data_IF_010743159759
#
_entry.id   IF_010743159759
#
_cell.length_a   1.000
_cell.length_b   1.000
_cell.length_c   1.000
_cell.angle_alpha   90.00
_cell.angle_beta   90.00
_cell.angle_gamma   90.00
#
_symmetry.space_group_name_H-M   'P 1'
#
loop_
_entity.id
_entity.type
_entity.pdbx_description
1 polymer ?
#
# COMPACT_ATOMS: atom_id res chain seq x y z
N UNK A 1 18.49 -3.40 -2.74
CA UNK A 1 17.99 -2.18 -2.12
C UNK A 1 18.13 -1.99 -0.22
N UNK A 2 18.19 -0.77 0.36
CA UNK A 2 18.58 -1.18 1.78
C UNK A 2 17.62 -1.44 2.38
N UNK A 3 16.94 -2.71 3.03
CA UNK A 3 16.08 -3.33 3.70
C UNK A 3 15.32 -2.09 4.70
N UNK A 4 14.49 -1.93 4.67
CA UNK A 4 14.00 -1.10 5.94
C UNK A 4 13.88 0.21 5.48
N UNK A 5 13.81 0.67 4.33
CA UNK A 5 13.85 2.39 3.93
C UNK A 5 12.87 2.01 2.40
N UNK A 6 11.61 2.97 2.58
CA UNK A 6 10.69 3.66 2.05
C UNK A 6 11.32 4.06 0.77
N UNK A 7 11.42 3.88 -0.31
CA UNK A 7 11.62 4.18 -1.81
C UNK A 7 10.26 5.00 -2.49
N UNK A 8 10.57 6.34 -2.14
CA UNK A 8 9.52 7.25 -2.03
C UNK A 8 9.99 8.11 -3.19
N UNK A 9 9.18 8.45 -4.23
CA UNK A 9 9.20 9.54 -5.36
C UNK A 9 10.36 10.59 -5.14
N UNK A 10 11.27 11.27 -5.69
CA UNK A 10 12.10 11.99 -5.54
C UNK A 10 11.04 13.14 -4.97
N UNK A 11 11.14 14.72 -3.81
CA UNK A 11 10.38 15.11 -3.60
C UNK A 11 11.31 16.41 -4.46
N UNK A 12 11.08 17.47 -4.94
CA UNK A 12 11.44 18.58 -5.84
C UNK A 12 10.36 19.86 -4.22
N UNK A 13 9.71 19.20 -4.10
CA UNK A 13 9.22 20.78 -3.40
C UNK A 13 7.50 20.51 -2.72
N UNK A 14 6.97 21.35 -2.22
CA UNK A 14 5.70 21.06 -1.29
C UNK A 14 4.36 21.89 -1.70
N UNK A 15 3.57 21.38 -1.92
CA UNK A 15 2.42 22.01 -1.94
C UNK A 15 1.42 22.23 -0.78
N UNK A 16 0.40 23.66 -0.33
CA UNK A 16 0.02 23.96 0.57
C UNK A 16 -1.18 24.33 0.33
N UNK A 17 -2.10 24.37 1.25
CA UNK A 17 -4.02 25.00 1.11
C UNK A 17 -3.87 26.04 2.03
N UNK A 18 -2.46 26.56 3.04
CA UNK A 18 -2.85 27.18 4.30
C UNK A 18 -1.04 27.61 4.56
N UNK A 19 -1.71 28.39 5.66
CA UNK A 19 -0.46 28.66 6.57
C UNK A 19 -0.54 28.52 8.51
N UNK A 20 0.89 28.44 8.98
CA UNK A 20 0.51 29.10 10.40
C UNK A 20 0.46 30.18 10.47
N UNK A 21 -0.83 30.72 11.07
CA UNK A 21 -0.65 32.65 11.53
C UNK A 21 -0.43 32.17 13.03
N UNK A 22 0.04 33.60 13.74
CA UNK A 22 0.09 33.65 14.77
C UNK A 22 -0.98 34.83 15.86
N UNK A 23 -2.10 34.27 16.34
CA UNK A 23 -2.91 35.11 16.52
C UNK A 23 -2.99 35.20 17.70
N UNK A 24 -3.12 36.15 18.56
CA UNK A 24 -3.14 36.02 20.38
C UNK A 24 -2.05 35.58 20.95
N UNK A 25 -0.59 35.26 20.38
CA UNK A 25 0.58 35.06 21.09
C UNK A 25 0.18 32.86 20.30
N UNK A 26 -0.34 32.79 19.83
CA UNK A 26 -1.22 31.25 19.65
C UNK A 26 -0.82 31.33 17.97
N UNK A 27 0.23 30.13 17.79
CA UNK A 27 0.19 29.55 16.05
C UNK A 27 -1.35 28.85 15.64
N UNK A 28 -1.88 29.11 14.94
CA UNK A 28 -3.07 28.57 14.29
C UNK A 28 -2.89 28.06 13.29
N UNK A 29 -3.38 27.06 12.32
CA UNK A 29 -3.41 27.20 11.17
C UNK A 29 -4.68 27.56 10.36
N UNK A 30 -4.39 28.49 9.11
CA UNK A 30 -5.42 29.57 8.55
C UNK A 30 -5.22 28.34 7.39
N UNK A 31 -6.50 28.03 7.18
CA UNK A 31 -6.34 27.36 5.48
C UNK A 31 -6.56 28.03 4.49
N UNK A 32 -5.81 28.63 3.52
CA UNK A 32 -5.66 29.90 2.65
C UNK A 32 -7.23 29.16 1.10
N UNK A 33 -6.87 30.30 0.49
CA UNK A 33 -8.09 29.76 -0.43
C UNK A 33 -7.30 29.65 -1.71
N UNK A 34 -6.31 29.95 -1.61
CA UNK A 34 -5.20 29.03 -2.61
C UNK A 34 -4.40 28.16 -2.38
N UNK A 35 -3.63 27.84 -3.40
CA UNK A 35 -1.93 26.80 -3.37
C UNK A 35 -1.14 27.46 -3.02
N UNK A 36 -0.11 27.26 -2.65
CA UNK A 36 1.21 27.34 -2.32
C UNK A 36 2.11 26.37 -2.76
N UNK A 37 3.33 26.83 -3.80
CA UNK A 37 4.51 25.72 -3.90
C UNK A 37 5.67 26.45 -3.47
N UNK A 38 6.35 25.40 -2.73
CA UNK A 38 7.70 25.70 -1.82
C UNK A 38 8.35 24.75 -2.41
N UNK A 39 9.53 25.31 -2.42
CA UNK A 39 11.10 23.85 -2.44
C UNK A 39 11.28 23.31 -1.58
N UNK A 40 11.95 22.34 -0.76
CA UNK A 40 12.61 21.44 0.06
C UNK A 40 13.52 22.52 0.99
N UNK A 41 13.83 24.19 0.84
CA UNK A 41 14.37 24.37 1.15
C UNK A 41 13.52 25.10 2.73
N UNK A 42 13.86 25.25 3.86
CA UNK A 42 13.51 25.89 4.90
C UNK A 42 14.31 27.18 5.32
N UNK A 43 14.35 28.38 5.36
CA UNK A 43 14.78 29.24 6.26
C UNK A 43 14.17 29.61 7.42
N UNK A 44 14.79 30.65 8.52
CA UNK A 44 14.37 31.26 9.75
C UNK A 44 12.92 31.83 9.33
N UNK A 45 13.04 32.05 7.76
CA UNK A 45 11.11 33.02 7.60
C UNK A 45 10.45 32.14 7.33
N UNK A 46 10.94 30.51 7.29
CA UNK A 46 9.55 29.47 6.45
C UNK A 46 10.44 28.57 5.23
N UNK A 47 9.42 28.29 4.56
CA UNK A 47 9.58 27.35 3.15
C UNK A 47 10.18 28.47 1.96
N UNK A 48 10.70 28.14 1.26
CA UNK A 48 11.16 29.40 0.17
C UNK A 48 9.78 29.10 -0.93
N UNK A 49 9.75 30.12 -1.09
CA UNK A 49 8.88 29.38 -2.91
C UNK A 49 9.28 28.86 -3.84
N UNK A 50 8.91 27.80 -4.23
CA UNK A 50 9.50 27.78 -5.79
C UNK A 50 9.42 28.67 -6.90
N UNK A 51 10.32 28.63 -7.89
CA UNK A 51 9.91 29.83 -9.35
C UNK A 51 8.36 29.34 -9.81
N UNK A 52 7.97 28.10 -9.78
CA UNK A 52 6.74 27.87 -10.36
C UNK A 52 5.41 28.36 -9.34
N UNK A 53 5.85 28.94 -8.49
CA UNK A 53 4.76 29.51 -7.63
C UNK A 53 4.36 30.46 -8.07
N UNK A 54 5.23 31.17 -8.33
CA UNK A 54 5.10 32.58 -9.32
C UNK A 54 4.08 32.74 -10.71
N UNK A 55 5.27 31.23 -11.49
CA UNK A 55 4.90 31.31 -13.10
C UNK A 55 3.44 31.01 -13.18
N UNK A 56 2.75 29.81 -12.01
CA UNK A 56 1.72 29.30 -12.33
C UNK A 56 0.67 30.48 -11.60
N UNK A 57 1.05 31.25 -10.87
CA UNK A 57 -0.02 32.36 -10.39
C UNK A 57 0.02 33.43 -11.93
N UNK A 58 1.11 33.96 -12.66
CA UNK A 58 0.89 34.79 -13.92
C UNK A 58 -0.15 34.02 -14.76
N UNK A 59 -1.35 34.31 -14.71
CA UNK A 59 -2.29 33.34 -15.56
C UNK A 59 -3.47 33.35 -14.62
N UNK A 60 -3.88 33.49 -13.64
CA UNK A 60 -5.01 33.45 -12.57
C UNK A 60 -5.30 35.08 -11.73
N UNK A 61 -6.49 35.12 -11.22
CA UNK A 61 -6.59 36.30 -10.64
C UNK A 61 -5.54 36.71 -9.50
N UNK A 62 -4.30 36.79 -9.29
CA UNK A 62 -3.19 36.65 -8.32
C UNK A 62 -3.50 35.78 -7.51
N UNK A 63 -4.74 34.14 -6.68
CA UNK A 63 -4.72 33.55 -6.22
C UNK A 63 -4.48 31.99 -7.03
N UNK A 64 -3.04 31.44 -6.70
CA UNK A 64 -3.27 30.11 -7.36
C UNK A 64 -4.35 29.37 -6.81
N UNK A 65 -5.69 28.99 -7.73
CA UNK A 65 -6.36 27.80 -7.41
C UNK A 65 -6.43 26.64 -8.51
N UNK A 66 -5.99 26.73 -9.37
CA UNK A 66 -5.40 25.24 -9.92
C UNK A 66 -4.29 25.32 -10.60
N UNK A 67 -3.49 24.39 -10.49
CA UNK A 67 -2.34 23.82 -10.73
C UNK A 67 -2.51 22.59 -11.51
N UNK A 68 -1.74 22.62 -12.89
CA UNK A 68 -1.63 21.95 -14.00
C UNK A 68 -0.56 20.75 -12.98
N UNK A 69 -0.88 19.42 -13.23
CA UNK A 69 -0.11 18.43 -13.14
C UNK A 69 -0.44 17.17 -13.97
N UNK A 70 1.13 16.08 -13.55
CA UNK A 70 0.74 14.63 -14.06
C UNK A 70 1.10 13.64 -12.85
N UNK A 71 0.68 12.58 -13.34
CA UNK A 71 0.78 11.87 -12.30
C UNK A 71 1.95 10.62 -12.66
N UNK A 72 2.49 10.14 -11.51
CA UNK A 72 3.83 9.27 -12.10
C UNK A 72 3.61 7.75 -12.78
N UNK A 73 2.50 7.09 -11.80
CA UNK A 73 1.72 5.97 -11.76
C UNK A 73 0.55 5.62 -12.36
N UNK A 74 0.31 4.46 -12.99
CA UNK A 74 -1.37 4.42 -13.06
C UNK A 74 -1.74 3.64 -11.87
N UNK A 75 -1.29 2.93 -10.97
CA UNK A 75 -1.96 2.93 -9.99
C UNK A 75 -2.31 3.78 -9.11
N UNK A 76 -3.50 3.94 -8.43
CA UNK A 76 -3.71 5.09 -7.74
C UNK A 76 -2.97 5.31 -6.43
N UNK A 77 -2.84 4.70 -5.78
CA UNK A 77 -2.11 4.26 -3.93
C UNK A 77 -0.91 4.32 -4.35
N UNK A 78 0.11 4.23 -5.46
CA UNK A 78 1.43 4.57 -5.40
C UNK A 78 1.77 6.47 -5.95
N UNK A 79 0.83 7.37 -6.32
CA UNK A 79 0.50 8.52 -6.08
C UNK A 79 -0.35 9.05 -5.09
N UNK A 80 -1.10 8.53 -4.58
CA UNK A 80 -1.55 9.09 -3.09
C UNK A 80 -1.91 8.25 -2.49
N UNK A 81 -1.23 7.97 -0.97
CA UNK A 81 -1.52 7.43 0.30
C UNK A 81 -2.22 7.69 1.17
N UNK A 82 -2.91 6.97 1.58
CA UNK A 82 -4.26 7.95 2.73
C UNK A 82 -3.98 6.65 3.90
N UNK A 83 -3.20 7.37 4.72
CA UNK A 83 -3.38 6.14 6.13
C UNK A 83 -3.96 6.98 7.39
N UNK A 84 -4.24 6.03 8.63
CA UNK A 84 -4.77 6.80 10.04
C UNK A 84 -2.70 6.75 10.76
N UNK A 85 -2.44 7.85 11.17
CA UNK A 85 -0.99 8.10 11.58
C UNK A 85 -1.47 8.54 12.87
N UNK A 86 -0.07 8.43 13.87
CA UNK A 86 0.21 9.26 14.90
C UNK A 86 1.27 9.47 14.89
N UNK A 87 1.55 10.46 15.23
CA UNK A 87 3.34 11.08 15.37
C UNK A 87 3.36 11.47 16.86
N UNK A 88 4.87 11.27 16.97
CA UNK A 88 5.75 11.55 18.50
C UNK A 88 5.22 13.15 18.47
N UNK A 89 4.78 14.04 19.49
CA UNK A 89 4.70 15.35 19.31
C UNK A 89 5.72 15.99 19.68
N UNK A 90 7.08 15.86 20.47
CA UNK A 90 8.29 16.20 20.11
C UNK A 90 9.24 16.19 19.15
N UNK A 91 9.50 14.65 18.38
CA UNK A 91 10.18 14.35 17.53
C UNK A 91 9.20 14.60 15.81
N UNK A 92 8.07 14.60 16.06
CA UNK A 92 7.37 14.31 15.05
C UNK A 92 7.69 12.69 14.02
N UNK A 93 8.03 11.93 14.64
CA UNK A 93 8.18 10.69 14.07
C UNK A 93 7.14 9.61 14.07
N UNK A 94 6.67 8.98 13.15
CA UNK A 94 5.26 8.29 13.11
C UNK A 94 5.61 7.18 14.47
N UNK A 95 4.94 7.61 15.07
CA UNK A 95 4.52 6.21 16.21
C UNK A 95 3.64 5.53 15.88
N UNK A 96 2.40 5.39 14.74
CA UNK A 96 1.94 4.32 14.33
C UNK A 96 1.18 5.09 13.03
N UNK A 97 1.38 3.63 12.11
CA UNK A 97 0.94 4.41 10.65
C UNK A 97 -0.36 3.19 10.88
N UNK A 98 -1.64 3.03 10.23
CA UNK A 98 -2.23 2.37 9.66
C UNK A 98 -3.96 2.68 8.81
N UNK A 99 -4.09 1.26 8.53
CA UNK A 99 -5.17 1.52 7.48
C UNK A 99 -6.83 1.57 8.12
N UNK A 100 -6.49 1.16 9.76
CA UNK A 100 -8.22 1.00 10.17
C UNK A 100 -8.35 -0.49 9.98
N UNK A 101 -7.44 -1.36 9.51
CA UNK A 101 -7.76 -2.79 9.79
C UNK A 101 -6.26 -3.28 10.29
N UNK A 102 -5.33 -3.23 10.09
CA UNK A 102 -3.85 -3.10 10.43
C UNK A 102 -2.97 -1.87 10.57
N UNK A 103 -2.36 -2.07 11.78
CA UNK A 103 -1.26 -1.08 12.12
C UNK A 103 0.29 -1.23 12.26
N UNK A 104 1.48 -0.75 11.34
CA UNK A 104 2.93 -1.00 12.03
C UNK A 104 2.79 0.13 13.15
N UNK A 105 3.61 -0.47 14.36
CA UNK A 105 3.46 0.69 15.67
C UNK A 105 4.71 0.30 15.76
N UNK A 106 5.78 1.52 16.58
CA UNK A 106 7.15 1.70 17.48
C UNK A 106 6.51 1.28 18.83
N UNK A 107 7.28 0.08 19.18
CA UNK A 107 6.87 -0.51 20.33
C UNK A 107 8.29 -0.42 21.07
N UNK A 108 8.35 -0.56 22.79
CA UNK A 108 10.08 -0.69 23.31
C UNK A 108 10.66 -1.90 21.85
N UNK A 109 9.62 -2.74 21.89
CA UNK A 109 10.64 -4.31 20.88
C UNK A 109 10.75 -3.52 19.36
N UNK A 110 10.58 -2.78 18.69
CA UNK A 110 10.82 -1.68 17.50
C UNK A 110 9.30 -1.47 16.98
N UNK A 111 9.76 -1.65 15.60
CA UNK A 111 8.47 -1.81 14.77
C UNK A 111 7.80 -2.80 14.83
N UNK A 112 6.37 -3.27 15.21
CA UNK A 112 5.40 -4.11 15.31
C UNK A 112 4.09 -4.12 14.49
N UNK A 113 3.66 -4.93 13.46
CA UNK A 113 2.21 -5.06 13.45
C UNK A 113 1.48 -5.56 14.44
N UNK A 114 0.30 -4.69 14.27
CA UNK A 114 -0.72 -4.92 15.30
C UNK A 114 -2.35 -4.64 15.02
N UNK A 115 -3.15 -5.15 14.92
CA UNK A 115 -4.78 -4.47 14.90
C UNK A 115 -4.94 -3.44 15.14
N UNK A 116 -5.30 -2.63 13.82
CA UNK A 116 -5.90 -1.15 14.46
C UNK A 116 -7.65 -1.19 14.31
N UNK A 117 -8.21 -1.27 15.07
CA UNK A 117 -9.92 -1.10 14.96
C UNK A 117 -10.01 0.66 14.82
N UNK A 118 -9.28 1.40 13.79
CA UNK A 118 -9.58 2.83 13.66
C UNK A 118 -9.48 3.88 14.66
N UNK A 119 -9.50 4.76 14.33
CA UNK A 119 -8.99 5.54 15.63
C UNK A 119 -10.05 5.99 16.81
N UNK A 120 -11.79 5.37 16.50
CA UNK A 120 -12.78 5.56 17.50
C UNK A 120 -12.40 4.26 18.13
N UNK A 121 -12.00 3.25 17.83
CA UNK A 121 -11.76 1.93 18.97
C UNK A 121 -10.61 2.04 19.12
N UNK A 122 -9.39 2.73 19.04
CA UNK A 122 -7.81 2.71 19.52
C UNK A 122 -7.72 3.39 20.92
N UNK A 123 -7.34 2.61 22.02
CA UNK A 123 -7.04 3.58 23.01
C UNK A 123 -5.34 4.51 22.62
N UNK A 124 -4.88 4.51 21.64
CA UNK A 124 -3.55 5.56 21.51
C UNK A 124 -4.41 6.77 20.42
N UNK A 125 -5.67 6.65 19.82
CA UNK A 125 -6.34 7.33 19.10
C UNK A 125 -6.83 8.57 20.35
N UNK A 126 -7.02 8.02 21.47
CA UNK A 126 -7.58 9.34 22.43
C UNK A 126 -7.54 10.89 22.20
N UNK A 127 -8.30 11.77 22.56
CA UNK A 127 -7.67 13.22 22.23
C UNK A 127 -7.79 13.43 20.62
N UNK A 128 -7.94 12.79 19.79
CA UNK A 128 -7.64 12.79 18.16
C UNK A 128 -6.09 12.92 18.11
N UNK A 129 -5.54 12.41 18.71
CA UNK A 129 -3.73 11.92 18.11
C UNK A 129 -3.82 11.18 17.09
N UNK A 130 -4.71 10.32 16.59
CA UNK A 130 -4.46 9.64 15.45
C UNK A 130 -5.91 10.21 14.58
N UNK A 131 -4.72 10.49 13.15
CA UNK A 131 -5.44 11.16 12.38
C UNK A 131 -5.06 10.81 11.13
N UNK A 132 -6.44 10.84 9.86
CA UNK A 132 -6.38 10.19 8.74
C UNK A 132 -5.55 11.11 8.15
N UNK A 133 -4.29 10.65 7.19
CA UNK A 133 -2.77 11.42 6.78
C UNK A 133 -2.61 11.28 5.03
N UNK A 134 -3.32 12.12 4.24
CA UNK A 134 -2.88 12.16 2.66
C UNK A 134 -2.06 12.34 2.85
N UNK A 135 -1.13 11.57 2.04
CA UNK A 135 0.02 12.20 0.54
C UNK A 135 0.03 11.93 -0.45
N UNK A 136 0.14 13.13 -1.49
CA UNK A 136 -0.01 12.82 -2.83
C UNK A 136 1.23 13.38 -3.96
N UNK A 137 1.76 12.35 -4.50
CA UNK A 137 2.61 13.25 -5.18
C UNK A 137 2.36 13.26 -6.80
N UNK A 138 2.49 14.87 -7.15
CA UNK A 138 1.99 14.66 -8.35
C UNK A 138 4.05 15.26 -9.09
N UNK A 139 3.47 15.37 -10.61
CA UNK A 139 4.69 16.20 -11.42
C UNK A 139 3.93 17.59 -11.47
N UNK A 140 4.70 18.46 -12.06
CA UNK A 140 4.05 19.93 -12.24
C UNK A 140 5.74 19.75 -12.85
N UNK A 141 5.33 20.77 -14.29
CA UNK A 141 6.37 21.06 -15.34
C UNK A 141 6.76 20.06 -16.39
N UNK A 142 8.10 20.37 -16.19
CA UNK A 142 8.57 19.23 -17.74
C UNK A 142 9.81 19.04 -17.39
N UNK A 143 10.65 19.82 -16.50
CA UNK A 143 11.95 19.52 -15.83
C UNK A 143 12.92 18.72 -15.64
N UNK A 144 11.90 17.78 -14.55
CA UNK A 144 12.02 16.85 -14.21
C UNK A 144 10.91 15.77 -13.89
N UNK A 145 10.77 14.33 -15.34
CA UNK A 145 9.95 13.82 -15.06
C UNK A 145 9.55 12.68 -14.29
N UNK A 146 10.94 12.58 -13.53
CA UNK A 146 10.77 11.49 -12.00
C UNK A 146 11.09 12.78 -10.80
N UNK A 147 10.75 13.87 -10.70
CA UNK A 147 10.79 14.33 -9.76
C UNK A 147 9.16 14.39 -9.32
N UNK A 148 8.76 14.62 -7.93
CA UNK A 148 7.80 15.16 -7.46
C UNK A 148 7.17 16.31 -6.89
N UNK A 149 6.35 16.86 -6.59
CA UNK A 149 5.54 17.96 -5.93
C UNK A 149 4.60 17.00 -4.59
N UNK A 150 4.99 17.45 -3.38
CA UNK A 150 4.15 16.56 -1.96
C UNK A 150 3.10 17.44 -2.15
N UNK A 151 2.00 16.83 -1.96
CA UNK A 151 0.79 17.24 -1.32
C UNK A 151 0.40 16.31 -0.39
N UNK A 152 -0.08 17.17 0.97
CA UNK A 152 -0.10 16.53 2.59
C UNK A 152 -1.15 17.42 2.69
N UNK A 153 -2.05 16.45 3.62
CA UNK A 153 -3.41 16.89 4.27
C UNK A 153 -4.10 15.78 5.34
N UNK A 154 -4.11 16.35 6.66
CA UNK A 154 -5.27 16.27 7.73
C UNK A 154 -6.95 16.08 7.16
N UNK A 155 -7.12 16.19 6.46
CA UNK A 155 -8.69 16.87 5.68
C UNK A 155 -9.57 15.69 5.01
N UNK A 156 -9.77 15.00 5.88
CA UNK A 156 -11.03 14.16 5.20
C UNK A 156 -11.79 15.01 3.98
N UNK A 157 -12.30 16.05 3.12
CA UNK A 157 -12.81 16.17 2.05
C UNK A 157 -11.84 15.81 1.09
N UNK A 158 -10.66 16.27 1.12
CA UNK A 158 -9.49 16.53 0.47
C UNK A 158 -9.31 15.27 0.36
N UNK A 159 -8.70 14.18 1.37
CA UNK A 159 -8.63 12.40 1.20
C UNK A 159 -9.62 11.83 0.59
N UNK A 160 -10.94 11.76 0.98
CA UNK A 160 -12.02 11.56 0.28
C UNK A 160 -11.62 11.65 -1.27
N UNK A 161 -11.93 12.94 -1.71
CA UNK A 161 -12.27 13.25 -3.14
C UNK A 161 -11.41 12.43 -3.88
N UNK A 162 -9.81 12.92 -3.30
CA UNK A 162 -8.74 12.67 -4.48
C UNK A 162 -8.42 11.04 -4.66
N UNK A 163 -8.85 10.38 -3.39
CA UNK A 163 -8.83 8.86 -3.72
C UNK A 163 -9.57 8.44 -4.39
N UNK A 164 -11.43 8.72 -4.26
CA UNK A 164 -11.87 8.38 -5.44
C UNK A 164 -12.19 8.64 -6.49
N UNK A 165 -11.36 10.04 -7.00
CA UNK A 165 -11.36 10.27 -8.49
C UNK A 165 -10.25 9.90 -8.79
N UNK A 166 -8.91 9.60 -8.40
CA UNK A 166 -7.70 8.77 -8.69
C UNK A 166 -8.54 7.32 -9.44
N UNK A 167 -9.46 6.54 -8.69
CA UNK A 167 -9.39 5.59 -8.86
C UNK A 167 -10.84 5.21 -10.05
N UNK A 168 -11.58 6.49 -9.76
CA UNK A 168 -12.58 6.82 -10.98
C UNK A 168 -11.55 6.91 -12.68
N UNK A 169 -10.36 7.83 -12.23
CA UNK A 169 -10.01 8.50 -13.61
C UNK A 169 -9.31 7.19 -13.92
N UNK A 170 -8.61 6.16 -13.25
CA UNK A 170 -7.92 5.11 -13.62
C UNK A 170 -9.14 4.18 -14.31
N UNK A 171 -10.24 4.21 -13.62
CA UNK A 171 -10.73 3.27 -14.17
C UNK A 171 -11.00 3.62 -15.87
N UNK A 172 -12.03 4.94 -16.14
CA UNK A 172 -12.04 5.37 -17.33
C UNK A 172 -11.56 5.37 -18.55
N UNK A 173 -10.10 5.59 -18.06
CA UNK A 173 -8.88 5.73 -18.93
C UNK A 173 -8.35 4.57 -19.32
N UNK A 174 -8.67 3.38 -18.95
CA UNK A 174 -8.16 2.04 -19.19
C UNK A 174 -7.13 1.49 -18.44
N UNK A 175 -6.82 1.95 -17.39
CA UNK A 175 -5.33 2.32 -16.86
C UNK A 175 -4.31 2.68 -17.07
N UNK A 176 -4.60 4.12 -17.75
CA UNK A 176 -3.98 5.17 -18.33
C UNK A 176 -3.49 6.27 -17.51
N UNK A 177 -3.75 6.19 -15.77
CA UNK A 177 -3.92 7.29 -15.03
C UNK A 177 -2.32 7.90 -15.12
N UNK A 178 -1.20 7.97 -15.23
CA UNK A 178 -0.13 8.69 -15.56
C UNK A 178 0.03 9.30 -16.68
N UNK A 179 -1.08 8.64 -18.17
CA UNK A 179 -1.01 9.69 -19.17
C UNK A 179 -2.48 10.71 -19.26
N UNK A 180 -3.05 10.83 -18.05
CA UNK A 180 -4.20 11.81 -18.04
C UNK A 180 -3.40 12.83 -17.61
N UNK A 181 -3.93 14.32 -18.52
CA UNK A 181 -3.91 15.23 -18.54
C UNK A 181 -5.01 16.30 -17.09
N UNK A 182 -4.37 16.02 -16.54
CA UNK A 182 -4.93 16.45 -14.83
C UNK A 182 -4.93 17.59 -14.44
N UNK A 183 -5.30 18.50 -13.38
CA UNK A 183 -5.10 19.47 -12.76
C UNK A 183 -5.60 19.53 -10.86
N UNK A 184 -4.66 19.85 -10.24
CA UNK A 184 -5.80 20.15 -9.11
C UNK A 184 -6.33 21.41 -9.05
N UNK A 185 -7.67 21.11 -8.48
CA UNK A 185 -8.41 22.44 -7.75
C UNK A 185 -8.63 22.56 -6.51
N UNK A 186 -8.80 23.92 -6.15
CA UNK A 186 -9.16 24.10 -5.55
C UNK A 186 -10.85 24.71 -4.86
N UNK A 187 -11.59 23.65 -3.89
CA UNK A 187 -12.75 23.61 -4.09
C UNK A 187 -13.27 24.57 -2.62
N UNK A 188 -14.67 25.07 -2.96
CA UNK A 188 -15.07 25.88 -1.71
C UNK A 188 -16.39 24.91 -0.95
N UNK A 189 -16.63 24.66 0.32
CA UNK A 189 -17.64 24.24 0.57
C UNK A 189 -17.85 24.71 1.79
N UNK A 190 -19.15 25.32 2.04
CA UNK A 190 -19.77 25.74 3.56
C UNK A 190 -20.78 24.33 4.25
N UNK A 191 -20.24 24.27 5.18
CA UNK A 191 -21.44 23.44 6.26
C UNK A 191 -21.87 23.45 7.70
N UNK A 192 -22.99 23.45 7.72
CA UNK A 192 -23.37 23.68 8.91
C UNK A 192 -22.85 23.86 9.78
N UNK A 193 -21.89 22.96 10.46
CA UNK A 193 -20.84 22.68 11.26
C UNK A 193 -19.67 23.97 10.90
N UNK A 194 -19.19 24.57 9.96
CA UNK A 194 -18.67 25.30 9.89
C UNK A 194 -19.22 26.94 10.27
N UNK A 195 -20.39 27.30 10.85
CA UNK A 195 -20.99 28.49 10.80
C UNK A 195 -21.39 29.32 9.94
N UNK A 196 -21.15 28.48 8.41
CA UNK A 196 -21.37 29.49 7.23
C UNK A 196 -19.59 30.03 6.67
N UNK A 197 -18.42 29.68 7.37
CA UNK A 197 -16.87 29.80 6.92
C UNK A 197 -17.17 29.12 5.87
N UNK A 198 -15.87 29.12 4.38
CA UNK A 198 -16.12 28.74 3.74
C UNK A 198 -15.35 27.88 3.99
N UNK A 199 -15.35 26.38 3.49
CA UNK A 199 -13.61 25.49 3.59
C UNK A 199 -13.22 24.90 2.20
N UNK A 200 -12.14 25.12 2.33
CA UNK A 200 -11.42 24.85 1.52
C UNK A 200 -10.86 23.10 1.51
N UNK A 201 -11.20 22.51 -0.13
CA UNK A 201 -10.66 21.48 0.01
C UNK A 201 -9.93 21.07 -1.72
N UNK A 202 -8.73 20.19 -1.42
CA UNK A 202 -8.33 19.72 -2.66
C UNK A 202 -8.90 19.15 -3.82
N UNK A 203 -9.17 18.85 -5.17
CA UNK A 203 -9.83 17.78 -6.16
C UNK A 203 -8.68 17.38 -7.02
N UNK A 204 -9.17 16.48 -7.95
CA UNK A 204 -8.51 16.60 -8.79
C UNK A 204 -9.34 16.35 -10.44
N UNK A 205 -9.23 17.28 -11.27
CA UNK A 205 -9.85 16.45 -12.62
C UNK A 205 -9.28 16.74 -13.64
N UNK A 206 -9.31 16.41 -15.16
CA UNK A 206 -9.24 16.73 -16.26
C UNK A 206 -8.89 18.49 -16.56
N UNK A 207 -8.03 18.71 -17.29
CA UNK A 207 -7.40 19.62 -16.98
C UNK A 207 -8.46 21.00 -17.87
N UNK A 208 -8.50 22.06 -17.22
CA UNK A 208 -9.90 23.29 -17.42
C UNK A 208 -9.65 23.38 -19.39
N UNK A 209 -10.56 23.70 -19.84
CA UNK A 209 -10.83 23.47 -21.37
C UNK A 209 -10.87 22.37 -22.01
N UNK A 210 -10.55 21.40 -21.16
CA UNK A 210 -10.53 19.59 -22.67
C UNK A 210 -11.77 19.04 -22.00
N UNK A 211 -12.30 18.35 -22.63
CA UNK A 211 -13.46 17.59 -22.47
C UNK A 211 -12.87 16.14 -22.18
N UNK A 212 -13.77 15.23 -21.28
CA UNK A 212 -13.00 13.78 -20.85
C UNK A 212 -12.69 12.84 -21.87
N UNK A 213 -13.57 13.00 -22.88
CA UNK A 213 -13.30 12.31 -24.16
C UNK A 213 -11.74 12.62 -24.56
N UNK A 214 -11.73 13.72 -24.65
CA UNK A 214 -10.26 14.44 -25.54
C UNK A 214 -9.34 14.13 -24.62
N UNK A 215 -9.41 14.06 -23.03
CA UNK A 215 -8.13 13.66 -22.46
C UNK A 215 -8.34 12.32 -22.43
N UNK A 216 -9.22 11.41 -22.96
CA UNK A 216 -8.58 10.00 -22.67
C UNK A 216 -8.18 10.15 -23.95
N UNK A 217 -8.56 10.63 -24.94
CA UNK A 217 -7.14 10.53 -26.74
C UNK A 217 -6.58 10.80 -26.41
N UNK A 218 -5.88 12.09 -25.94
CA UNK A 218 -4.69 12.62 -25.35
C UNK A 218 -3.70 11.56 -24.39
N UNK A 219 -4.44 10.52 -23.90
CA UNK A 219 -4.23 10.06 -22.84
C UNK A 219 -3.59 8.83 -23.40
N UNK A 220 -4.40 8.41 -24.51
CA UNK A 220 -3.94 6.86 -25.51
C UNK A 220 -2.79 7.22 -26.25
N UNK A 221 -2.91 9.00 -27.13
CA UNK A 221 -2.13 9.47 -28.33
C UNK A 221 -0.40 9.19 -27.51
N UNK A 222 -0.48 9.91 -25.80
CA UNK A 222 0.75 9.72 -25.36
C UNK A 222 1.38 8.39 -24.54
N UNK A 223 0.37 7.79 -24.22
CA UNK A 223 0.93 6.24 -24.07
C UNK A 223 1.91 5.85 -25.26
N UNK A 224 0.72 5.76 -26.50
CA UNK A 224 1.08 5.56 -28.13
C UNK A 224 2.73 6.00 -28.22
N UNK A 225 3.34 6.91 -28.01
CA UNK A 225 4.22 7.69 -27.92
C UNK A 225 5.00 7.49 -26.94
N UNK A 226 5.26 7.19 -25.57
CA UNK A 226 5.97 6.95 -24.54
C UNK A 226 6.08 5.42 -24.92
N UNK A 227 5.20 4.30 -25.55
CA UNK A 227 5.81 3.33 -25.64
C UNK A 227 6.64 3.35 -26.94
N UNK A 228 6.27 3.77 -28.12
CA UNK A 228 7.21 4.01 -28.91
C UNK A 228 8.85 4.36 -28.78
N UNK A 229 8.83 5.45 -27.29
CA UNK A 229 10.08 6.19 -27.32
C UNK A 229 10.67 4.45 -26.06
N UNK A 230 10.47 3.54 -25.87
CA UNK A 230 11.06 2.80 -24.98
C UNK A 230 10.68 3.26 -23.65
N UNK A 231 9.55 4.02 -22.99
CA UNK A 231 9.06 4.48 -21.38
C UNK A 231 8.07 3.10 -21.33
N UNK A 232 9.03 2.61 -20.39
CA UNK A 232 7.53 1.30 -19.61
C UNK A 232 6.88 1.32 -17.98
N UNK A 233 5.61 2.32 -18.34
CA UNK A 233 5.11 2.96 -17.11
C UNK A 233 5.06 1.57 -15.88
N UNK A 234 4.82 0.45 -16.81
CA UNK A 234 4.32 -1.01 -15.75
C UNK A 234 5.97 -1.67 -14.90
N UNK A 235 7.21 -1.11 -15.70
CA UNK A 235 8.23 -0.86 -15.17
C UNK A 235 8.46 0.00 -13.95
N UNK A 236 8.09 1.03 -14.03
CA UNK A 236 7.94 2.27 -13.31
C UNK A 236 7.09 2.00 -12.12
N UNK A 237 5.70 1.74 -12.50
CA UNK A 237 4.61 1.15 -11.50
C UNK A 237 5.24 0.12 -10.40
N UNK A 238 6.25 -1.03 -10.98
CA UNK A 238 6.39 -1.96 -9.82
C UNK A 238 7.81 -1.70 -9.14
N UNK A 239 8.62 -1.11 -9.51
CA UNK A 239 9.83 -0.14 -8.45
C UNK A 239 9.14 0.70 -7.93
N UNK A 240 7.99 1.52 -8.34
CA UNK A 240 7.39 2.13 -6.89
C UNK A 240 6.92 1.25 -5.69
N UNK A 241 5.89 0.27 -6.52
CA UNK A 241 5.30 -0.48 -5.22
C UNK A 241 6.19 -1.54 -4.04
N UNK A 242 7.59 -1.35 -5.05
CA UNK A 242 8.75 -2.61 -4.19
C UNK A 242 9.00 -1.60 -3.31
N UNK A 243 9.88 -0.30 -3.86
CA UNK A 243 10.05 0.99 -3.39
C UNK A 243 9.56 0.69 -2.10
N UNK A 244 8.36 1.60 -1.85
CA UNK A 244 6.59 1.73 -0.77
C UNK A 244 7.19 0.41 0.03
N UNK A 245 6.84 -1.06 -0.19
CA UNK A 245 7.02 -1.93 0.39
C UNK A 245 8.06 -2.02 1.31
N UNK A 246 9.34 -1.73 0.74
CA UNK A 246 10.18 -1.81 1.71
C UNK A 246 10.72 -1.50 2.91
N UNK A 247 10.30 0.01 3.24
CA UNK A 247 10.20 0.71 3.94
C UNK A 247 8.75 0.32 4.95
N UNK A 248 9.23 0.76 6.60
CA UNK A 248 7.73 0.58 7.53
C UNK A 248 7.63 2.05 7.98
N UNK A 249 7.78 2.37 7.32
CA UNK A 249 7.16 4.10 7.80
C UNK A 249 7.65 5.07 5.99
N UNK A 250 7.11 5.89 5.95
CA UNK A 250 7.59 6.66 4.63
C UNK A 250 7.89 8.14 4.97
N UNK A 251 7.95 8.38 6.37
CA UNK A 251 8.28 9.67 6.41
C UNK A 251 9.65 9.81 6.79
N UNK A 252 10.18 10.81 6.20
CA UNK A 252 11.85 11.24 6.52
C UNK A 252 12.13 11.92 7.39
N UNK A 253 13.26 11.89 7.89
CA UNK A 253 13.08 12.95 9.59
C UNK A 253 13.32 14.23 9.25
N UNK A 254 13.45 14.49 7.92
CA UNK A 254 13.38 16.51 7.12
C UNK A 254 11.92 16.42 7.03
N UNK A 255 10.54 15.69 7.30
CA UNK A 255 9.36 16.30 7.32
C UNK A 255 8.75 16.28 8.74
N UNK A 256 9.53 16.48 9.77
CA UNK A 256 9.08 16.65 11.12
C UNK A 256 8.38 17.54 11.31
N UNK A 257 8.94 18.58 11.58
CA UNK A 257 8.59 20.24 12.11
C UNK A 257 7.11 20.24 11.32
N UNK A 258 7.29 19.62 10.13
CA UNK A 258 6.14 20.41 9.47
C UNK A 258 5.03 19.16 9.78
N UNK A 259 5.03 18.11 9.90
CA UNK A 259 4.66 16.81 10.75
C UNK A 259 3.69 17.48 11.91
N UNK A 260 4.70 18.13 12.62
CA UNK A 260 4.02 18.03 14.47
C UNK A 260 3.29 19.55 13.92
N UNK A 261 3.31 20.20 13.38
CA UNK A 261 2.53 21.75 13.40
C UNK A 261 1.49 21.48 12.59
N UNK A 262 1.40 20.41 11.82
CA UNK A 262 -0.06 20.07 11.45
C UNK A 262 -1.06 19.16 12.11
N UNK A 263 -0.20 18.59 12.82
CA UNK A 263 -0.82 16.70 14.07
C UNK A 263 -0.90 17.73 15.11
N UNK A 264 -0.57 18.68 15.86
CA UNK A 264 -0.63 19.56 17.62
C UNK A 264 -0.38 21.36 16.91
N UNK A 265 -1.41 21.57 16.47
CA UNK A 265 -1.38 22.93 17.14
C UNK A 265 -1.83 22.96 18.28
N UNK A 266 -1.03 24.16 18.88
CA UNK A 266 -0.78 24.86 20.34
C UNK A 266 -1.92 25.08 20.88
N UNK A 267 -2.51 24.33 21.42
CA UNK A 267 -3.98 24.85 22.38
C UNK A 267 -3.49 24.24 23.93
N UNK A 268 -2.58 25.50 24.59
CA UNK A 268 -2.76 25.27 25.70
C UNK A 268 -4.19 25.24 26.26
N UNK A 269 -4.62 24.23 27.16
CA UNK A 269 -5.19 24.01 27.84
C UNK A 269 -5.30 22.16 27.68
N UNK A 270 -4.67 21.90 29.11
CA UNK A 270 -5.40 20.82 29.88
C UNK A 270 -4.04 20.47 31.00
N UNK A 271 -4.20 20.62 32.26
CA UNK A 271 -3.15 20.66 33.35
C UNK A 271 -2.57 18.98 33.57
N UNK A 272 -1.44 19.22 33.78
CA UNK A 272 -0.13 18.64 34.20
C UNK A 272 -0.99 17.23 34.92
N UNK A 273 -0.56 16.33 34.64
CA UNK A 273 -0.66 14.82 35.61
C UNK A 273 0.72 13.66 34.98
N UNK A 274 1.60 14.26 35.99
CA UNK A 274 2.15 13.34 37.06
C UNK A 274 3.66 12.89 35.70
N UNK A 275 4.86 13.52 36.05
CA UNK A 275 6.02 12.87 35.99
C UNK A 275 6.42 11.58 36.38
N UNK A 276 6.84 10.73 35.45
CA UNK A 276 7.78 9.48 36.53
C UNK A 276 8.63 9.78 35.64
N UNK A 277 9.92 10.36 36.37
CA UNK A 277 11.45 10.11 35.45
C UNK A 277 12.05 8.97 36.07
N UNK A 278 12.86 8.32 35.07
CA UNK A 278 13.78 7.38 35.56
C UNK A 278 14.74 8.02 35.75
N UNK A 279 15.84 7.82 36.62
CA UNK A 279 17.72 9.05 36.85
C UNK A 279 18.22 8.48 35.84
N UNK A 280 19.05 8.90 35.16
CA UNK A 280 20.21 8.98 33.97
C UNK A 280 21.08 8.23 34.35
N UNK A 281 21.40 7.48 32.98
CA UNK A 281 21.76 6.37 32.54
C UNK A 281 22.86 7.16 31.78
N UNK A 282 24.39 6.89 32.11
CA UNK A 282 25.56 7.15 31.36
C UNK A 282 25.65 6.67 29.58
N UNK A 283 26.21 7.37 29.28
CA UNK A 283 26.80 7.72 27.36
C UNK A 283 27.02 6.13 27.04
N UNK A 284 26.56 5.91 25.81
CA UNK A 284 27.15 4.73 25.45
C UNK A 284 28.49 5.04 24.76
N UNK A 285 29.32 4.13 24.51
CA UNK A 285 30.82 4.33 23.60
C UNK A 285 30.92 3.77 22.69
N UNK A 286 31.54 4.62 21.36
CA UNK A 286 31.50 4.00 20.20
C UNK A 286 32.23 2.48 20.04
N UNK A 287 31.86 2.02 18.83
CA UNK A 287 32.17 0.45 18.92
C UNK A 287 33.96 -0.03 18.41
N UNK A 288 34.41 -0.77 18.97
CA UNK A 288 36.04 -1.02 18.56
C UNK A 288 36.14 -1.46 17.25
N UNK A 289 37.03 -1.41 16.81
CA UNK A 289 37.26 -2.31 15.40
C UNK A 289 37.56 -3.41 15.04
N UNK A 290 37.12 -4.38 16.57
CA UNK A 290 37.08 -5.54 16.03
C UNK A 290 35.34 -6.35 16.32
N UNK A 291 34.64 -5.27 16.47
CA UNK A 291 33.19 -5.55 15.92
C UNK A 291 33.16 -4.83 14.41
N UNK A 292 33.60 -4.60 13.76
CA UNK A 292 33.86 -3.90 12.50
C UNK A 292 34.75 -5.04 11.69
N UNK A 293 35.05 -6.10 12.17
CA UNK A 293 36.35 -7.11 11.36
C UNK A 293 34.95 -8.54 11.24
N UNK A 294 34.13 -9.14 12.01
CA UNK A 294 33.24 -10.04 11.96
C UNK A 294 31.55 -9.56 11.06
N UNK A 295 31.78 -8.39 10.46
CA UNK A 295 30.49 -7.88 9.55
C UNK A 295 31.27 -8.11 8.47
N UNK A 296 32.35 -8.97 8.10
CA UNK A 296 33.09 -8.67 6.12
C UNK A 296 33.01 -10.63 5.99
N UNK A 297 32.46 -11.42 6.62
CA UNK A 297 32.56 -12.76 6.16
C UNK A 297 31.30 -13.73 5.59
N UNK A 298 29.98 -13.41 5.87
CA UNK A 298 29.01 -13.79 5.47
C UNK A 298 28.24 -13.09 4.21
N UNK A 299 28.69 -12.07 3.17
CA UNK A 299 28.26 -11.95 1.69
C UNK A 299 29.03 -12.92 0.81
N UNK A 300 27.59 -13.87 0.32
CA UNK A 300 27.82 -14.80 -1.14
C UNK A 300 26.40 -15.08 -1.42
N UNK A 301 26.05 -14.94 -2.72
CA UNK A 301 24.88 -15.56 -3.02
C UNK A 301 23.43 -15.21 -2.48
N UNK A 302 22.23 -14.90 -3.67
CA UNK A 302 22.31 -14.20 -5.02
C UNK A 302 21.33 -13.46 -5.20
N UNK A 303 21.63 -13.91 -6.63
CA UNK A 303 20.86 -12.53 -7.48
C UNK A 303 19.73 -13.12 -7.66
N UNK A 304 18.64 -11.60 -8.02
CA UNK A 304 17.57 -11.31 -9.04
C UNK A 304 16.75 -12.19 -9.81
N UNK A 305 15.18 -12.22 -9.90
CA UNK A 305 14.72 -12.02 -11.42
C UNK A 305 13.53 -11.82 -11.46
N UNK A 306 13.00 -11.02 -12.26
CA UNK A 306 11.73 -10.46 -12.96
C UNK A 306 10.94 -11.47 -13.74
N UNK A 307 9.41 -10.76 -13.82
CA UNK A 307 8.47 -10.95 -15.10
C UNK A 307 8.46 -11.79 -16.03
N UNK A 308 7.84 -12.25 -16.53
CA UNK A 308 7.12 -12.58 -18.20
C UNK A 308 8.12 -13.68 -18.18
N UNK A 309 7.43 -15.02 -18.85
CA UNK A 309 7.82 -16.17 -20.09
C UNK A 309 8.90 -15.75 -20.66
N UNK A 310 10.09 -15.41 -20.30
CA UNK A 310 11.02 -15.17 -21.61
C UNK A 310 11.76 -16.40 -21.61
N UNK A 311 11.72 -17.68 -21.12
CA UNK A 311 12.29 -19.35 -21.60
C UNK A 311 11.77 -19.97 -21.99
N UNK A 312 10.06 -20.20 -21.79
CA UNK A 312 9.29 -21.31 -22.39
C UNK A 312 8.54 -20.65 -23.84
N UNK A 313 9.04 -21.32 -24.62
CA UNK A 313 8.10 -21.49 -26.11
C UNK A 313 7.31 -22.50 -25.96
N UNK A 314 6.18 -22.46 -26.49
CA UNK A 314 5.25 -23.70 -26.07
C UNK A 314 5.72 -24.73 -27.78
N UNK A 315 6.22 -25.88 -27.41
CA UNK A 315 6.46 -26.87 -28.08
C UNK A 315 5.57 -27.31 -28.78
N UNK A 316 5.86 -28.16 -30.12
CA UNK A 316 5.06 -28.63 -31.25
C UNK A 316 4.06 -29.52 -30.95
N UNK A 317 4.27 -30.68 -29.82
CA UNK A 317 3.27 -31.06 -29.21
C UNK A 317 2.70 -30.12 -28.02
N UNK A 318 1.19 -30.49 -27.88
CA UNK A 318 0.22 -29.70 -27.13
C UNK A 318 0.82 -30.72 -25.72
N UNK A 319 1.21 -29.39 -24.37
CA UNK A 319 1.94 -29.76 -23.16
C UNK A 319 3.38 -30.20 -23.35
N UNK A 320 3.99 -29.97 -24.08
CA UNK A 320 5.51 -29.29 -24.60
C UNK A 320 5.84 -28.28 -24.36
N UNK A 321 6.98 -27.91 -23.70
CA UNK A 321 7.43 -26.29 -23.75
C UNK A 321 9.22 -26.23 -24.57
N UNK A 322 9.69 -25.47 -24.94
CA UNK A 322 10.94 -25.50 -25.51
C UNK A 322 11.99 -24.45 -25.12
N UNK A 323 13.19 -24.59 -25.13
CA UNK A 323 13.87 -23.51 -24.16
C UNK A 323 15.01 -23.42 -24.62
N UNK A 324 15.03 -21.72 -25.37
CA UNK A 324 15.97 -21.31 -26.19
C UNK A 324 17.31 -20.92 -25.71
N UNK A 325 17.35 -20.66 -24.46
CA UNK A 325 18.30 -20.24 -23.62
C UNK A 325 18.78 -21.72 -22.09
N UNK A 326 20.08 -21.62 -21.82
CA UNK A 326 20.86 -22.21 -20.62
C UNK A 326 18.88 -21.65 -19.54
N UNK A 327 18.85 -23.10 -19.02
CA UNK A 327 18.03 -22.32 -17.06
C UNK A 327 18.51 -22.76 -16.00
N UNK A 328 18.35 -22.14 -15.41
CA UNK A 328 18.70 -22.14 -14.12
C UNK A 328 18.06 -22.55 -12.72
N UNK A 329 18.36 -23.46 -11.68
CA UNK A 329 17.26 -24.02 -10.92
C UNK A 329 16.08 -22.88 -10.48
N UNK A 330 16.82 -21.57 -10.35
CA UNK A 330 15.38 -20.72 -10.15
C UNK A 330 14.78 -20.46 -11.56
N UNK A 331 15.02 -20.35 -11.96
CA UNK A 331 13.73 -20.31 -13.31
C UNK A 331 13.21 -21.71 -13.05
N UNK A 332 13.52 -22.55 -13.25
CA UNK A 332 12.53 -23.99 -13.37
C UNK A 332 11.83 -23.57 -11.78
N UNK A 333 11.59 -23.69 -11.05
CA UNK A 333 10.42 -23.39 -9.92
C UNK A 333 9.93 -21.96 -10.28
N UNK A 334 10.18 -20.97 -10.43
CA UNK A 334 9.48 -19.81 -11.15
C UNK A 334 8.77 -20.44 -12.07
N UNK A 335 8.78 -21.40 -13.10
CA UNK A 335 8.13 -22.07 -14.12
C UNK A 335 7.02 -22.48 -13.60
N UNK A 336 7.23 -23.31 -12.80
CA UNK A 336 7.05 -24.58 -12.02
C UNK A 336 5.62 -23.60 -11.13
N UNK A 337 5.96 -22.62 -10.65
CA UNK A 337 5.09 -21.98 -9.75
C UNK A 337 4.04 -21.29 -10.57
N UNK A 338 4.72 -20.64 -11.78
CA UNK A 338 3.79 -19.79 -13.04
C UNK A 338 2.67 -21.03 -13.35
N UNK A 339 3.21 -22.13 -13.94
CA UNK A 339 2.32 -23.16 -14.56
C UNK A 339 1.29 -23.93 -13.55
N UNK A 340 1.57 -23.87 -12.43
CA UNK A 340 0.44 -24.22 -11.25
C UNK A 340 -0.43 -23.08 -10.92
N UNK A 341 -0.11 -22.04 -11.27
CA UNK A 341 -1.02 -20.67 -10.95
C UNK A 341 -1.82 -20.95 -12.00
N UNK A 342 -1.69 -21.09 -13.52
CA UNK A 342 -2.25 -21.18 -14.56
C UNK A 342 -3.24 -22.14 -14.80
N UNK A 343 -2.87 -23.33 -13.83
CA UNK A 343 -3.61 -24.43 -13.77
C UNK A 343 -4.97 -24.37 -12.37
N UNK A 344 -4.87 -23.07 -11.70
CA UNK A 344 -6.04 -22.48 -11.19
C UNK A 344 -6.56 -21.29 -11.45
N UNK A 345 -6.18 -21.14 -12.85
CA UNK A 345 -6.92 -19.74 -13.44
C UNK A 345 -8.76 -19.80 -13.67
N UNK A 346 -8.96 -18.75 -13.66
CA UNK A 346 -10.53 -18.64 -13.88
C UNK A 346 -11.18 -19.44 -14.84
N UNK A 347 -12.24 -19.91 -14.24
CA UNK A 347 -13.33 -20.96 -15.12
C UNK A 347 -13.06 -22.65 -15.40
N UNK A 348 -11.77 -22.77 -15.02
CA UNK A 348 -11.27 -24.13 -14.60
C UNK A 348 -12.07 -24.97 -13.74
N UNK A 349 -12.56 -26.11 -13.99
CA UNK A 349 -13.54 -27.56 -13.77
C UNK A 349 -11.92 -28.09 -12.91
N UNK A 350 -12.42 -28.31 -11.21
CA UNK A 350 -12.03 -29.09 -10.35
C UNK A 350 -12.36 -30.27 -10.38
N UNK A 351 -11.90 -31.56 -11.71
CA UNK A 351 -12.47 -32.93 -11.65
C UNK A 351 -11.92 -33.97 -10.80
N UNK A 352 -10.38 -34.28 -10.46
CA UNK A 352 -9.37 -34.40 -9.53
C UNK A 352 -9.10 -34.08 -8.61
N UNK A 353 -9.32 -34.45 -7.54
CA UNK A 353 -8.74 -33.83 -6.27
C UNK A 353 -7.19 -33.71 -6.37
N UNK A 354 -6.41 -34.87 -6.49
CA UNK A 354 -5.10 -35.48 -6.40
C UNK A 354 -4.32 -34.33 -7.20
N UNK A 355 -4.83 -33.92 -8.46
CA UNK A 355 -4.20 -32.12 -9.83
C UNK A 355 -4.31 -31.27 -8.45
N UNK A 356 -5.28 -31.00 -7.50
CA UNK A 356 -5.68 -29.90 -6.78
C UNK A 356 -4.34 -29.89 -5.76
N UNK A 357 -4.24 -30.74 -5.22
CA UNK A 357 -3.45 -31.19 -4.20
C UNK A 357 -1.93 -30.80 -4.76
N UNK A 358 -1.16 -31.60 -5.65
CA UNK A 358 -0.32 -31.08 -6.61
C UNK A 358 0.16 -29.83 -6.65
N UNK A 359 -1.36 -29.14 -7.44
CA UNK A 359 -1.11 -27.66 -7.77
C UNK A 359 -0.67 -26.75 -6.60
N UNK A 360 -1.47 -26.80 -5.71
CA UNK A 360 -1.63 -26.40 -4.06
C UNK A 360 0.01 -26.58 -3.23
N UNK A 361 0.15 -27.46 -3.49
CA UNK A 361 1.65 -28.22 -2.82
C UNK A 361 3.07 -26.73 -3.71
N UNK A 362 2.73 -27.32 -4.80
CA UNK A 362 3.91 -26.01 -5.74
C UNK A 362 3.96 -24.96 -5.82
N UNK A 363 2.69 -24.70 -5.29
CA UNK A 363 2.43 -23.04 -5.09
C UNK A 363 2.84 -22.44 -3.49
N UNK A 364 2.57 -23.21 -2.65
CA UNK A 364 2.44 -23.15 -1.27
C UNK A 364 4.32 -23.77 -0.22
N UNK A 365 4.59 -24.72 -0.96
CA UNK A 365 5.40 -25.55 -0.38
C UNK A 365 6.82 -24.75 0.34
N UNK A 366 6.81 -23.96 -0.35
CA UNK A 366 8.50 -23.59 -0.59
C UNK A 366 8.55 -22.34 0.39
N UNK A 367 7.15 -21.70 0.53
CA UNK A 367 7.03 -20.53 1.68
C UNK A 367 7.88 -20.48 2.93
N UNK A 368 8.54 -20.09 3.32
CA UNK A 368 9.20 -19.47 4.38
C UNK A 368 8.32 -19.33 5.61
N UNK A 369 7.31 -19.21 5.80
CA UNK A 369 6.22 -18.46 6.40
C UNK A 369 5.04 -19.10 6.36
N UNK A 370 4.12 -19.18 7.15
CA UNK A 370 2.27 -19.62 6.88
C UNK A 370 1.88 -19.09 6.31
N UNK A 371 1.17 -19.20 5.21
CA UNK A 371 0.20 -18.65 4.50
C UNK A 371 -1.03 -19.24 3.93
N UNK A 372 -1.73 -18.63 4.82
CA UNK A 372 -3.32 -18.73 4.41
C UNK A 372 -4.52 -18.11 3.31
N UNK A 373 -4.35 -19.26 2.58
CA UNK A 373 -5.31 -18.72 1.16
C UNK A 373 -6.68 -19.43 0.76
N UNK A 374 -7.41 -19.20 0.20
CA UNK A 374 -8.99 -19.42 -0.43
C UNK A 374 -8.76 -19.95 -1.71
N UNK A 375 -9.49 -20.85 -2.38
CA UNK A 375 -9.89 -21.57 -4.02
C UNK A 375 -11.14 -21.06 -3.36
N UNK A 376 -11.60 -20.26 -4.73
CA UNK A 376 -13.28 -19.81 -4.41
C UNK A 376 -13.40 -20.40 -5.64
N UNK A 377 -15.10 -21.17 -5.84
CA UNK A 377 -15.17 -21.93 -6.67
C UNK A 377 -17.32 -21.31 -7.03
N UNK A 378 -17.57 -21.23 -8.19
CA UNK A 378 -18.67 -21.68 -8.41
C UNK A 378 -19.61 -22.86 -8.48
N UNK A 379 -21.07 -22.82 -8.44
CA UNK A 379 -21.66 -23.73 -8.22
C UNK A 379 -21.74 -25.09 -9.44
N UNK A 380 -20.93 -25.06 -10.01
CA UNK A 380 -20.17 -25.92 -10.91
C UNK A 380 -18.68 -26.26 -10.69
N UNK A 381 -18.24 -26.17 -9.46
CA UNK A 381 -16.98 -25.95 -9.09
C UNK A 381 -16.00 -25.72 -9.90
N UNK A 382 -16.29 -24.71 -10.70
CA UNK A 382 -15.50 -24.21 -11.44
C UNK A 382 -14.29 -23.16 -10.55
N UNK A 383 -13.33 -22.57 -10.88
CA UNK A 383 -12.38 -21.56 -10.13
C UNK A 383 -12.58 -20.56 -10.53
N UNK A 384 -12.96 -19.47 -9.65
CA UNK A 384 -13.57 -18.22 -9.44
C UNK A 384 -12.32 -17.53 -9.67
N UNK A 385 -11.74 -17.67 -8.35
CA UNK A 385 -10.09 -16.99 -8.12
C UNK A 385 -9.51 -17.92 -6.60
N UNK A 386 -8.11 -17.87 -6.57
CA UNK A 386 -7.04 -18.04 -5.97
C UNK A 386 -6.92 -16.93 -5.17
N UNK A 387 -6.68 -16.91 -3.87
CA UNK A 387 -6.51 -15.58 -3.08
C UNK A 387 -5.66 -15.81 -1.78
N UNK A 388 -4.65 -15.60 -1.81
CA UNK A 388 -4.10 -15.70 -0.44
C UNK A 388 -4.43 -14.46 0.40
N UNK A 389 -4.58 -15.09 1.50
CA UNK A 389 -5.30 -14.10 2.72
C UNK A 389 -4.32 -13.38 3.65
N UNK A 390 -3.39 -14.36 4.37
CA UNK A 390 -2.63 -13.85 5.51
C UNK A 390 -1.31 -14.60 5.40
N UNK A 391 -0.20 -13.90 5.91
CA UNK A 391 1.15 -14.58 5.89
C UNK A 391 1.45 -14.22 7.32
N UNK A 392 1.50 -15.09 8.03
CA UNK A 392 1.93 -14.86 9.15
C UNK A 392 3.71 -15.66 9.87
N UNK A 393 3.70 -15.36 10.80
CA UNK A 393 5.28 -15.88 11.33
C UNK A 393 5.28 -17.30 12.21
N UNK A 394 5.88 -18.09 12.44
CA UNK A 394 6.04 -19.30 13.46
C UNK A 394 4.86 -19.42 14.63
N UNK A 395 3.97 -18.47 14.78
CA UNK A 395 3.36 -18.22 15.98
C UNK A 395 1.67 -18.23 15.90
N UNK A 396 1.47 -18.48 14.29
CA UNK A 396 0.26 -18.82 13.63
C UNK A 396 -0.61 -17.49 12.96
N UNK A 397 -0.92 -17.64 12.01
CA UNK A 397 -1.65 -16.69 11.11
C UNK A 397 -3.08 -16.28 12.16
N UNK A 398 -3.15 -15.38 12.08
CA UNK A 398 -4.73 -14.91 12.67
C UNK A 398 -6.04 -14.64 11.65
N UNK A 399 -6.33 -15.80 11.65
CA UNK A 399 -7.69 -16.08 10.09
C UNK A 399 -8.61 -15.61 10.67
N UNK A 400 -9.40 -14.56 10.54
CA UNK A 400 -10.58 -14.04 10.84
C UNK A 400 -11.69 -14.56 9.94
N UNK A 401 -13.11 -15.20 10.40
CA UNK A 401 -14.09 -15.45 9.83
C UNK A 401 -14.61 -14.12 8.89
N UNK A 402 -14.80 -13.19 9.37
CA UNK A 402 -15.21 -12.14 8.78
C UNK A 402 -14.61 -11.72 7.20
N UNK A 403 -13.28 -11.83 7.03
CA UNK A 403 -12.28 -11.45 6.23
C UNK A 403 -13.04 -12.69 4.97
N UNK A 404 -12.90 -13.65 5.22
CA UNK A 404 -13.11 -14.91 4.63
C UNK A 404 -14.74 -15.14 4.17
N UNK A 405 -15.66 -14.70 4.65
CA UNK A 405 -17.09 -13.95 4.62
C UNK A 405 -17.12 -13.47 3.49
N UNK A 406 -16.13 -11.86 3.56
CA UNK A 406 -16.26 -10.86 2.87
C UNK A 406 -15.81 -11.22 1.50
N UNK A 407 -14.90 -11.58 1.30
CA UNK A 407 -14.11 -12.51 0.20
C UNK A 407 -15.11 -13.49 -0.68
N UNK A 408 -15.79 -14.31 -0.01
CA UNK A 408 -16.67 -15.68 -0.62
C UNK A 408 -17.86 -14.72 -1.12
N UNK A 409 -18.08 -13.61 -0.39
CA UNK A 409 -19.75 -12.74 -0.87
C UNK A 409 -19.11 -12.00 -1.88
N UNK A 410 -18.48 -11.04 -1.94
CA UNK A 410 -17.82 -10.51 -3.37
C UNK A 410 -16.96 -11.28 -4.44
N UNK A 411 -16.91 -12.34 -4.46
CA UNK A 411 -16.82 -13.09 -5.80
C UNK A 411 -17.77 -13.99 -5.82
N UNK A 412 -18.87 -14.10 -5.27
CA UNK A 412 -20.05 -14.66 -4.92
C UNK A 412 -19.72 -16.22 -5.17
N UNK A 413 -19.02 -16.74 -4.66
CA UNK A 413 -18.60 -18.11 -4.58
C UNK A 413 -19.71 -18.94 -4.35
N UNK A 414 -19.91 -19.92 -4.46
CA UNK A 414 -20.68 -20.73 -4.06
C UNK A 414 -20.05 -21.94 -3.01
N UNK A 415 -18.53 -22.11 -3.76
CA UNK A 415 -17.75 -23.13 -2.29
C UNK A 415 -16.56 -22.69 -2.21
N UNK A 416 -15.48 -22.90 -1.61
CA UNK A 416 -14.48 -22.69 -1.32
C UNK A 416 -13.98 -24.01 -0.44
N UNK A 417 -12.60 -23.80 -1.21
CA UNK A 417 -11.76 -24.42 -0.40
C UNK A 417 -10.46 -23.83 0.45
N UNK A 418 -10.62 -23.92 1.99
CA UNK A 418 -9.31 -23.51 2.47
C UNK A 418 -7.82 -23.92 2.02
N UNK A 419 -7.05 -23.58 2.40
CA UNK A 419 -5.47 -23.67 2.45
C UNK A 419 -4.81 -23.08 2.77
N UNK A 420 -3.72 -23.81 3.65
CA UNK A 420 -2.32 -23.19 4.52
C UNK A 420 -1.27 -24.06 4.04
N UNK A 421 0.17 -23.05 4.23
CA UNK A 421 1.00 -24.03 4.48
C UNK A 421 1.64 -24.26 6.01
N UNK A 422 2.14 -25.08 6.23
CA UNK A 422 3.46 -25.12 7.37
C UNK A 422 5.10 -25.39 6.76
N UNK A 423 5.24 -24.52 6.92
CA UNK A 423 7.13 -23.97 6.76
C UNK A 423 7.83 -24.94 7.58
N UNK A 424 7.40 -25.70 8.66
CA UNK A 424 7.94 -26.80 9.48
C UNK A 424 8.34 -28.24 8.50
N UNK A 425 7.40 -28.03 7.09
CA UNK A 425 7.26 -29.38 6.33
C UNK A 425 6.30 -30.22 6.80
N UNK A 426 5.53 -30.54 7.51
CA UNK A 426 4.48 -31.61 8.28
C UNK A 426 3.36 -30.99 7.73
N UNK A 427 2.98 -31.34 7.05
CA UNK A 427 1.04 -31.43 7.12
C UNK A 427 0.11 -31.76 7.67
N UNK A 428 0.71 -32.37 8.99
CA UNK A 428 -0.34 -32.54 9.90
C UNK A 428 -0.94 -31.43 10.70
N UNK A 429 -2.40 -31.02 10.99
CA UNK A 429 -3.22 -30.24 11.03
C UNK A 429 -3.37 -30.17 12.84
N UNK A 430 -3.02 -28.81 13.08
CA UNK A 430 -2.94 -29.14 14.45
C UNK A 430 -4.43 -28.77 15.18
N UNK A 431 -4.51 -28.50 16.38
CA UNK A 431 -5.63 -28.65 17.00
C UNK A 431 -6.04 -26.97 16.80
N UNK A 432 -5.38 -26.07 16.98
CA UNK A 432 -5.83 -24.60 16.16
C UNK A 432 -6.73 -24.54 15.14
N UNK A 433 -5.53 -25.48 14.00
CA UNK A 433 -6.46 -25.30 12.63
C UNK A 433 -7.70 -25.85 12.40
N UNK A 434 -7.74 -27.16 13.17
CA UNK A 434 -8.92 -27.41 13.20
C UNK A 434 -10.14 -27.06 13.78
N UNK A 435 -10.21 -26.35 14.95
CA UNK A 435 -10.89 -25.15 15.44
C UNK A 435 -11.61 -23.44 14.38
N UNK A 436 -10.35 -23.71 13.57
CA UNK A 436 -10.37 -22.65 13.00
C UNK A 436 -11.05 -22.69 11.98
N UNK A 437 -11.30 -23.91 11.42
CA UNK A 437 -11.51 -24.73 10.14
C UNK A 437 -13.17 -25.01 10.56
N UNK A 438 -13.79 -25.49 11.84
CA UNK A 438 -15.12 -25.31 12.18
C UNK A 438 -15.78 -23.93 12.29
N UNK A 439 -14.82 -22.88 12.84
CA UNK A 439 -15.42 -22.01 12.51
C UNK A 439 -16.05 -21.48 11.49
N UNK A 440 -14.72 -20.97 10.66
CA UNK A 440 -14.50 -20.79 9.10
C UNK A 440 -15.95 -21.31 8.36
N UNK A 441 -15.96 -22.89 8.37
CA UNK A 441 -17.27 -23.48 7.93
C UNK A 441 -18.82 -23.34 8.42
N UNK A 442 -18.43 -22.92 9.69
CA UNK A 442 -19.72 -22.34 10.10
C UNK A 442 -20.06 -21.33 9.47
N UNK A 443 -19.33 -20.04 9.65
CA UNK A 443 -19.46 -18.80 9.08
C UNK A 443 -20.39 -18.62 7.41
N UNK A 444 -19.39 -19.60 6.82
CA UNK A 444 -19.53 -19.66 5.52
C UNK A 444 -20.83 -20.29 4.91
N UNK A 445 -20.99 -21.03 5.81
CA UNK A 445 -22.69 -22.00 5.90
C UNK A 445 -23.98 -21.04 6.26
N UNK A 446 -23.75 -19.92 7.04
CA UNK A 446 -24.83 -19.08 7.06
C UNK A 446 -25.23 -18.34 5.58
N UNK A 447 -23.78 -17.81 5.33
CA UNK A 447 -24.14 -17.42 3.80
C UNK A 447 -24.64 -17.98 2.50
N UNK A 448 -24.48 -19.29 2.78
CA UNK A 448 -24.64 -20.28 1.80
C UNK A 448 -23.65 -20.70 0.80
N UNK A 449 -22.51 -20.87 1.18
CA UNK A 449 -21.07 -21.13 0.82
C UNK A 449 -20.88 -21.88 1.61
N UNK A 450 -20.47 -23.14 0.55
CA UNK A 450 -19.87 -24.44 0.56
C UNK A 450 -18.52 -24.42 1.27
N UNK A 451 -17.90 -25.32 2.65
CA UNK A 451 -16.67 -25.33 2.70
C UNK A 451 -16.70 -26.73 2.21
N UNK A 452 -15.71 -27.02 1.32
CA UNK A 452 -15.47 -28.01 0.29
C UNK A 452 -14.34 -29.16 1.26
N UNK A 453 -13.73 -28.42 1.58
CA UNK A 453 -11.86 -29.61 2.19
C UNK A 453 -11.10 -27.57 2.96
N UNK A 454 -10.28 -28.45 3.76
CA UNK A 454 -9.33 -27.98 4.19
C UNK A 454 -7.81 -28.59 4.00
N UNK A 455 -7.04 -27.77 3.63
CA UNK A 455 -6.04 -28.69 2.44
C UNK A 455 -4.32 -27.80 3.68
N UNK A 456 -3.87 -28.44 4.11
CA UNK A 456 -2.16 -27.88 4.78
C UNK A 456 -1.57 -28.61 3.94
N UNK A 457 -0.50 -27.73 3.60
CA UNK A 457 0.45 -28.42 2.67
C UNK A 457 1.64 -28.00 3.27
N UNK A 458 2.61 -29.27 2.75
CA UNK A 458 3.89 -29.07 3.79
C UNK A 458 5.12 -29.58 2.58
N UNK A 459 6.28 -30.03 2.73
CA UNK A 459 7.13 -30.44 2.05
C UNK A 459 7.02 -32.32 1.78
N UNK A 460 6.86 -32.34 2.86
CA UNK A 460 6.16 -34.26 2.33
C UNK A 460 4.96 -34.16 2.05
N UNK A 461 4.44 -33.07 2.07
CA UNK A 461 2.28 -33.73 0.88
C UNK A 461 2.01 -33.32 1.59
N UNK A 462 -0.01 -33.24 1.05
CA UNK A 462 -0.87 -32.16 1.89
C UNK A 462 -1.58 -33.30 2.73
N UNK A 463 -2.48 -32.49 3.36
CA UNK A 463 -3.36 -33.28 4.07
C UNK A 463 -4.59 -32.54 4.03
N UNK A 464 -5.85 -33.17 3.34
CA UNK A 464 -7.25 -33.04 3.70
C UNK A 464 -7.79 -33.18 5.19
N UNK A 465 -8.10 -32.06 5.11
CA UNK A 465 -8.90 -32.67 6.60
C UNK A 465 -10.45 -32.94 6.35
N UNK A 466 -11.15 -33.06 4.98
CA UNK A 466 -12.28 -34.58 5.00
C UNK A 466 -12.23 -35.40 5.06
N UNK A 467 -10.50 -35.69 4.48
CA UNK A 467 -10.14 -37.39 4.13
C UNK A 467 -9.64 -37.49 5.88
N UNK A 468 -9.16 -37.04 6.58
CA UNK A 468 -8.81 -36.91 8.04
C UNK A 468 -10.14 -37.42 8.86
N UNK A 469 -11.18 -36.78 8.58
CA UNK A 469 -12.61 -36.83 9.46
C UNK A 469 -12.47 -35.76 9.95
N UNK A 470 -12.05 -34.49 9.90
CA UNK A 470 -12.30 -33.87 11.05
C UNK A 470 -13.03 -32.12 10.24
N UNK A 471 -14.02 -32.30 9.13
CA UNK A 471 -14.78 -31.59 8.29
C UNK A 471 -16.00 -32.24 7.96
#
# INVERSE_FOLDING_TARGET
MLKGLAITPPILGRISIGKLVEKNGKRLPEKDDQFTLTSQVQSRDGWLLHPLNEELRNGQDGKLRSIPIRLLFNEPDLNFRADYSLFDRNTGRPLCVGNGETCKRLTKDGIQSMPCPSPDGCSLAQGNACKPFGRLNVVIGDDDPLGSFVFRTTGYNSIRTLAARLHYLQAISGDRLACLPLELRLRGKSTRQSHGAPIFYVDITVRSGLGMEDALIAAKQLEETRQAAGFDQSALDQAARQGFNNGAFEDTVEDTGAIVEEFFPLIEDQPSRIELNPPPLAAPSKPSLAQKLESRASQHKSRNTRMKYHKLIAGETIGTYVMESPVTEADILQMAQQLAMSRLSKGRALTEPKQVFSHLQTLLQYHEHEVFALLLLDSKHRVIAFRELFRGTLDGASVYPREVVKIALELNAAAVILVHNHPSGDPEPSQADRTLTLALKSALSMIGTQTLDHIVVGHEGCVSLVERGYL
#
